data_IF_024127382445
#
_entry.id   IF_024127382445
#
_cell.length_a   1.000
_cell.length_b   1.000
_cell.length_c   1.000
_cell.angle_alpha   90.00
_cell.angle_beta   90.00
_cell.angle_gamma   90.00
#
_symmetry.space_group_name_H-M   'P 1'
#
loop_
_entity.id
_entity.type
_entity.pdbx_description
1 polymer ?
#
# COMPACT_ATOMS: atom_id res chain seq x y z
N UNK A 1 -36.66 -3.97 -6.50
CA UNK A 1 -36.12 -2.43 -6.57
C UNK A 1 -35.96 -2.44 -4.96
N UNK A 2 -37.00 -2.83 -3.89
CA UNK A 2 -35.86 -2.63 -2.35
C UNK A 2 -35.05 -3.32 -2.22
N UNK A 3 -34.61 -4.42 -2.56
CA UNK A 3 -33.32 -5.03 -2.17
C UNK A 3 -32.63 -4.72 -2.85
N UNK A 4 -32.33 -4.14 -3.82
CA UNK A 4 -31.02 -3.24 -4.94
C UNK A 4 -30.85 -2.23 -3.99
N UNK A 5 -31.90 -1.26 -3.03
CA UNK A 5 -31.46 -0.21 -2.51
C UNK A 5 -30.93 -0.33 -1.09
N UNK A 6 -31.57 -1.67 -0.31
CA UNK A 6 -30.43 -1.91 0.42
C UNK A 6 -29.50 -2.06 0.35
N UNK A 7 -28.73 -3.20 -0.90
CA UNK A 7 -27.36 -3.33 -1.34
C UNK A 7 -26.44 -2.41 -1.43
N UNK A 8 -27.17 -1.54 -1.85
CA UNK A 8 -26.15 0.14 -2.15
C UNK A 8 -26.12 0.56 -1.15
N UNK A 9 -27.00 1.06 -0.11
CA UNK A 9 -27.19 1.53 1.15
C UNK A 9 -26.16 0.74 2.45
N UNK A 10 -26.19 -0.73 2.15
CA UNK A 10 -24.90 -1.35 2.68
C UNK A 10 -23.75 -1.12 2.13
N UNK A 11 -23.49 -1.16 1.14
CA UNK A 11 -22.34 -1.08 0.28
C UNK A 11 -21.84 0.65 0.44
N UNK A 12 -22.73 1.33 0.72
CA UNK A 12 -22.50 2.95 1.13
C UNK A 12 -21.96 2.85 2.78
N UNK A 13 -22.12 2.27 3.47
CA UNK A 13 -21.85 2.36 4.62
C UNK A 13 -20.65 1.83 5.26
N UNK A 14 -20.39 0.16 4.36
CA UNK A 14 -19.21 -0.04 4.40
C UNK A 14 -18.11 0.89 3.61
N UNK A 15 -18.09 1.69 2.19
CA UNK A 15 -17.45 2.65 2.21
C UNK A 15 -17.06 3.79 2.98
N UNK A 16 -18.06 4.39 3.99
CA UNK A 16 -18.03 5.31 4.90
C UNK A 16 -17.34 5.10 6.26
N UNK A 17 -17.06 3.91 6.40
CA UNK A 17 -16.02 3.47 7.47
C UNK A 17 -14.61 4.14 7.10
N UNK A 18 -14.68 5.12 6.58
CA UNK A 18 -13.33 5.32 5.80
C UNK A 18 -12.00 5.07 6.50
N UNK A 19 -11.22 4.95 6.56
CA UNK A 19 -9.50 4.49 6.43
C UNK A 19 -9.36 6.17 7.61
N UNK A 20 -9.87 6.38 8.92
CA UNK A 20 -9.19 6.48 9.77
C UNK A 20 -8.10 5.95 9.95
N UNK A 21 -7.21 6.62 10.11
CA UNK A 21 -5.65 5.79 10.13
C UNK A 21 -5.79 6.62 11.85
N UNK A 22 -6.11 4.93 12.57
CA UNK A 22 -6.12 4.81 13.94
C UNK A 22 -4.97 5.08 14.06
N UNK A 23 -4.67 5.96 14.95
CA UNK A 23 -2.92 6.01 15.36
C UNK A 23 -2.74 5.00 16.91
N UNK A 24 -3.92 4.79 17.29
CA UNK A 24 -3.94 3.48 18.43
C UNK A 24 -5.27 2.86 18.14
N UNK A 25 -4.28 1.58 18.62
CA UNK A 25 -5.55 0.57 18.47
C UNK A 25 -6.88 0.38 19.35
N UNK A 26 -8.06 0.10 18.15
CA UNK A 26 -9.38 0.21 19.22
C UNK A 26 -9.38 -0.38 20.76
N UNK A 27 -9.43 0.81 21.68
CA UNK A 27 -9.87 0.84 22.79
C UNK A 27 -8.67 1.13 23.31
N UNK A 28 -7.43 1.61 23.11
CA UNK A 28 -6.24 2.07 23.49
C UNK A 28 -6.50 3.86 23.65
N UNK A 29 -6.11 4.31 24.81
CA UNK A 29 -6.04 5.45 25.14
C UNK A 29 -4.59 6.13 25.48
N UNK A 30 -3.89 7.16 24.86
CA UNK A 30 -2.61 7.47 24.70
C UNK A 30 -2.47 7.93 26.44
N UNK A 31 -1.72 7.13 26.89
CA UNK A 31 -1.12 7.84 28.61
C UNK A 31 0.15 8.68 28.21
N UNK A 32 0.22 9.66 29.27
CA UNK A 32 1.04 10.83 28.97
C UNK A 32 2.17 10.11 30.04
N UNK A 33 3.17 10.70 29.46
CA UNK A 33 4.76 10.20 29.72
C UNK A 33 5.36 9.09 29.56
N UNK A 34 4.45 8.40 28.42
CA UNK A 34 4.91 7.05 27.80
C UNK A 34 5.25 7.55 26.23
N UNK A 35 6.33 6.56 26.29
CA UNK A 35 7.01 6.85 24.85
C UNK A 35 6.50 6.13 23.68
N UNK A 36 5.48 6.90 22.47
CA UNK A 36 5.25 6.62 21.50
C UNK A 36 5.66 6.94 20.00
N UNK A 37 5.21 6.43 18.99
CA UNK A 37 5.89 6.67 17.64
C UNK A 37 5.26 7.35 16.35
N UNK A 38 6.26 7.90 16.10
CA UNK A 38 5.67 8.57 14.53
C UNK A 38 4.95 7.50 13.38
N UNK A 39 3.89 7.60 13.63
CA UNK A 39 3.58 6.21 12.15
C UNK A 39 2.99 6.58 11.01
N UNK A 40 3.48 8.06 10.69
CA UNK A 40 3.49 8.50 9.30
C UNK A 40 4.60 8.89 8.94
N UNK A 41 4.87 9.18 7.51
CA UNK A 41 6.41 9.32 7.00
C UNK A 41 7.23 10.25 7.38
N UNK A 42 6.52 11.17 7.02
CA UNK A 42 7.02 12.74 6.95
C UNK A 42 5.73 13.83 7.62
N UNK A 43 6.11 13.73 8.98
CA UNK A 43 4.70 14.20 9.66
C UNK A 43 5.51 15.63 10.36
N UNK A 44 4.65 16.61 9.94
CA UNK A 44 4.96 17.92 10.06
C UNK A 44 4.50 18.44 11.83
N UNK A 45 6.18 18.45 12.47
CA UNK A 45 5.88 19.10 13.58
C UNK A 45 6.07 20.97 13.38
N UNK A 46 5.05 20.75 14.70
CA UNK A 46 4.19 22.87 14.40
C UNK A 46 4.62 23.31 15.98
N UNK A 47 4.82 24.32 16.33
CA UNK A 47 4.92 25.08 17.43
C UNK A 47 3.65 25.07 18.22
N UNK A 48 2.38 25.12 17.88
CA UNK A 48 0.95 24.81 18.17
C UNK A 48 -0.13 23.93 18.02
N UNK A 49 -1.07 23.18 18.05
CA UNK A 49 -1.85 22.24 17.89
C UNK A 49 -2.99 23.05 16.63
N UNK A 50 -2.21 23.51 15.33
CA UNK A 50 -3.28 23.89 14.97
C UNK A 50 -2.28 23.62 13.29
N UNK A 51 -3.05 23.82 12.52
CA UNK A 51 -2.73 23.54 10.53
C UNK A 51 -2.76 24.59 10.41
N UNK A 52 -3.02 25.90 10.79
CA UNK A 52 -2.89 27.68 10.06
C UNK A 52 -0.79 27.88 10.26
N UNK A 53 -0.68 27.07 11.43
CA UNK A 53 0.99 27.39 11.83
C UNK A 53 2.34 26.98 10.12
N UNK A 54 3.15 27.63 9.82
CA UNK A 54 3.51 26.91 9.26
C UNK A 54 4.51 25.43 10.13
N UNK A 55 4.75 24.35 9.38
CA UNK A 55 5.38 23.53 10.01
C UNK A 55 7.06 23.42 10.03
N UNK A 56 7.22 23.25 11.01
CA UNK A 56 9.15 23.70 11.62
C UNK A 56 10.13 22.75 11.08
N UNK A 57 9.37 21.90 11.49
CA UNK A 57 10.22 20.46 11.08
C UNK A 57 9.19 19.14 10.78
N UNK A 58 10.14 18.11 9.81
CA UNK A 58 9.20 16.69 9.72
C UNK A 58 9.80 15.81 10.88
N UNK A 59 9.26 15.06 11.21
CA UNK A 59 9.97 13.80 11.69
C UNK A 59 9.47 12.07 10.87
N UNK A 60 10.26 10.97 11.03
CA UNK A 60 10.43 9.84 10.07
C UNK A 60 9.62 8.99 10.45
N UNK A 61 9.03 8.29 9.56
CA UNK A 61 8.12 7.06 10.27
C UNK A 61 9.13 6.03 11.47
N UNK A 62 8.84 5.98 12.53
CA UNK A 62 9.45 5.00 13.84
C UNK A 62 10.27 6.10 14.67
N UNK A 63 10.05 6.90 14.35
CA UNK A 63 11.17 7.82 15.38
C UNK A 63 10.18 8.03 16.54
N UNK A 64 10.94 7.61 18.10
CA UNK A 64 10.13 8.33 18.81
C UNK A 64 10.13 9.93 19.87
N UNK A 65 8.92 9.64 20.39
CA UNK A 65 8.25 11.12 20.83
C UNK A 65 7.86 10.70 22.59
N UNK A 66 8.23 11.24 23.50
CA UNK A 66 7.34 11.28 24.47
C UNK A 66 6.45 12.30 24.48
N UNK A 67 4.67 11.53 25.14
CA UNK A 67 3.46 11.85 24.99
C UNK A 67 3.79 12.83 26.07
N UNK A 68 3.20 14.33 26.15
CA UNK A 68 3.00 15.21 27.59
C UNK A 68 1.80 15.48 27.80
N UNK A 69 0.60 15.93 26.47
CA UNK A 69 -0.88 15.68 26.46
C UNK A 69 -1.56 15.45 25.22
N UNK A 70 -2.57 15.97 25.10
CA UNK A 70 -3.54 15.47 24.05
C UNK A 70 -4.48 16.79 24.30
N UNK A 71 -4.02 17.77 22.99
CA UNK A 71 -5.32 19.02 23.10
C UNK A 71 -5.83 18.70 21.36
N UNK A 72 -6.45 19.91 21.82
CA UNK A 72 -7.46 20.56 20.50
C UNK A 72 -8.71 19.40 20.25
N UNK A 73 -9.37 18.74 21.42
CA UNK A 73 -9.97 17.80 21.20
C UNK A 73 -9.81 16.62 21.04
N UNK A 74 -8.56 16.44 21.36
CA UNK A 74 -7.88 14.79 21.16
C UNK A 74 -7.28 14.62 19.31
N UNK A 75 -7.18 15.69 18.86
CA UNK A 75 -6.47 15.96 17.40
C UNK A 75 -4.67 16.05 17.53
N UNK A 76 -4.67 16.68 18.33
CA UNK A 76 -3.27 17.50 18.79
C UNK A 76 -2.43 16.47 19.58
N UNK A 77 -1.36 15.61 20.05
CA UNK A 77 -0.17 14.84 20.67
C UNK A 77 0.90 16.34 20.73
N UNK A 78 0.58 16.92 22.28
CA UNK A 78 1.89 17.52 22.82
C UNK A 78 2.78 16.38 23.36
N UNK A 79 4.15 16.90 22.41
CA UNK A 79 5.33 15.47 22.54
C UNK A 79 6.48 16.49 22.57
N UNK A 80 7.42 15.92 23.47
CA UNK A 80 8.70 15.92 23.56
C UNK A 80 9.16 15.47 22.71
N UNK A 81 10.48 15.82 21.74
CA UNK A 81 10.72 15.15 20.34
C UNK A 81 12.25 14.64 21.36
N UNK A 82 13.24 14.02 20.51
CA UNK A 82 14.30 13.25 21.38
C UNK A 82 15.56 14.43 21.51
N UNK A 83 15.41 15.83 20.87
CA UNK A 83 16.23 16.75 21.35
C UNK A 83 15.84 17.70 22.46
N UNK A 84 15.02 17.03 23.24
CA UNK A 84 14.14 17.85 24.26
C UNK A 84 12.96 18.49 23.74
N UNK A 85 13.18 19.07 23.03
CA UNK A 85 11.85 20.35 22.57
C UNK A 85 10.54 20.12 22.53
N UNK A 86 9.78 20.61 23.09
CA UNK A 86 8.41 20.38 23.50
C UNK A 86 7.82 21.18 22.42
N UNK A 87 6.83 19.69 21.77
CA UNK A 87 6.06 20.35 20.11
C UNK A 87 4.24 19.53 20.36
N UNK A 88 3.75 19.70 18.66
CA UNK A 88 2.72 19.38 18.54
C UNK A 88 2.94 18.65 17.01
N UNK A 89 2.04 17.25 17.22
CA UNK A 89 1.80 16.81 15.98
C UNK A 89 0.33 15.96 16.19
N UNK A 90 0.07 15.70 14.71
CA UNK A 90 -1.62 15.19 14.65
C UNK A 90 -1.35 14.24 15.39
N UNK A 91 -2.45 13.69 16.10
CA UNK A 91 -2.63 12.75 16.66
C UNK A 91 -2.70 11.44 15.89
N UNK A 92 -3.12 11.41 15.27
CA UNK A 92 -3.33 10.52 13.68
C UNK A 92 -2.03 10.09 13.30
N UNK A 93 -1.04 10.71 13.66
CA UNK A 93 0.39 10.10 13.01
C UNK A 93 1.03 9.88 14.64
N UNK A 94 0.43 9.48 15.78
CA UNK A 94 1.45 9.13 17.22
C UNK A 94 0.84 8.02 17.77
N UNK A 95 1.88 6.78 17.53
CA UNK A 95 1.02 5.32 17.96
C UNK A 95 2.18 4.49 18.62
N UNK A 96 1.67 3.41 19.61
CA UNK A 96 2.42 2.36 20.29
C UNK A 96 3.53 1.65 18.89
N UNK A 97 4.44 1.25 19.62
CA UNK A 97 5.20 0.56 18.77
C UNK A 97 4.95 -0.82 17.98
N UNK A 98 3.56 -1.12 18.18
CA UNK A 98 3.00 -2.27 17.99
C UNK A 98 2.25 -1.81 16.34
N UNK A 99 1.70 -0.53 16.52
CA UNK A 99 1.38 0.02 15.19
C UNK A 99 2.73 0.48 14.20
N UNK A 100 3.57 0.47 14.79
CA UNK A 100 4.94 0.69 13.71
C UNK A 100 5.09 -0.83 13.11
N UNK A 101 5.24 -1.53 13.80
CA UNK A 101 5.97 -3.29 13.77
C UNK A 101 4.70 -4.02 12.54
N UNK A 102 3.28 -3.32 13.02
CA UNK A 102 2.15 -4.04 11.76
C UNK A 102 2.50 -3.46 10.38
N UNK A 103 2.60 -1.94 10.50
CA UNK A 103 2.54 -1.34 9.07
C UNK A 103 4.09 -1.80 8.80
N UNK A 104 5.16 -2.16 9.43
CA UNK A 104 6.27 -2.48 8.96
C UNK A 104 6.44 -3.68 8.20
N UNK A 105 5.36 -4.82 8.47
CA UNK A 105 5.05 -6.01 8.16
C UNK A 105 3.88 -5.87 7.16
N UNK A 106 3.43 -5.53 6.79
CA UNK A 106 2.32 -5.36 6.13
C UNK A 106 3.03 -4.73 4.62
N UNK A 107 3.70 -3.67 4.59
CA UNK A 107 5.04 -3.29 3.94
C UNK A 107 5.58 -4.47 2.98
N UNK A 108 6.19 -5.41 4.14
CA UNK A 108 7.21 -6.41 3.39
C UNK A 108 5.99 -7.92 2.90
N UNK A 109 4.95 -7.71 3.22
CA UNK A 109 4.07 -8.75 2.86
C UNK A 109 2.99 -7.90 1.60
N UNK A 110 2.94 -7.27 1.26
CA UNK A 110 2.61 -6.43 0.35
C UNK A 110 4.01 -6.92 -0.98
N UNK A 111 5.08 -6.71 -0.62
CA UNK A 111 6.87 -6.62 -1.75
C UNK A 111 6.17 -7.94 -2.00
N UNK A 112 6.00 -9.23 -1.03
CA UNK A 112 6.26 -10.49 -1.47
C UNK A 112 5.14 -10.52 -2.09
N UNK A 113 3.29 -10.35 -1.92
CA UNK A 113 3.12 -10.16 -2.72
C UNK A 113 2.54 -10.44 -4.69
N UNK A 114 3.16 -9.04 -4.21
CA UNK A 114 3.82 -8.77 -5.74
C UNK A 114 4.42 -9.71 -6.25
N UNK A 115 5.57 -10.06 -5.71
CA UNK A 115 6.93 -11.09 -6.58
C UNK A 115 6.06 -12.24 -6.53
N UNK A 116 5.79 -12.90 -5.73
CA UNK A 116 4.48 -14.07 -6.23
C UNK A 116 3.32 -13.59 -7.70
N UNK A 117 2.64 -12.86 -7.74
CA UNK A 117 2.12 -12.03 -8.94
C UNK A 117 2.74 -12.14 -9.84
N UNK A 118 4.05 -11.63 -9.96
CA UNK A 118 4.98 -11.65 -11.42
C UNK A 118 5.05 -12.84 -11.50
N UNK A 119 5.77 -13.91 -10.62
CA UNK A 119 5.66 -15.45 -10.55
C UNK A 119 5.08 -16.13 -12.02
N UNK A 120 3.66 -15.83 -11.22
CA UNK A 120 2.56 -16.28 -11.71
C UNK A 120 2.34 -15.90 -13.01
N UNK A 121 2.37 -14.37 -13.41
CA UNK A 121 2.56 -14.16 -14.60
C UNK A 121 3.65 -14.51 -15.62
N UNK A 122 4.70 -14.54 -15.47
CA UNK A 122 5.73 -15.67 -15.98
C UNK A 122 5.54 -16.90 -16.33
N UNK A 123 4.60 -17.39 -15.44
CA UNK A 123 4.24 -18.47 -15.68
C UNK A 123 3.10 -19.30 -16.54
N UNK A 124 2.73 -18.01 -16.54
CA UNK A 124 1.21 -17.90 -17.61
C UNK A 124 2.18 -17.62 -18.27
N UNK A 125 3.05 -16.91 -18.96
CA UNK A 125 3.40 -16.62 -19.93
C UNK A 125 4.23 -17.74 -20.65
N UNK A 126 4.67 -18.36 -19.84
CA UNK A 126 5.59 -19.27 -20.54
C UNK A 126 4.39 -20.56 -20.31
N UNK A 127 3.40 -21.02 -20.30
CA UNK A 127 2.47 -21.96 -20.27
C UNK A 127 1.81 -21.53 -21.93
N UNK A 128 1.96 -20.38 -22.49
CA UNK A 128 1.27 -19.85 -23.98
C UNK A 128 2.81 -20.73 -25.04
N UNK A 129 3.86 -20.95 -24.71
CA UNK A 129 4.80 -21.61 -25.50
C UNK A 129 5.27 -22.75 -25.38
N UNK A 130 4.37 -24.04 -25.39
CA UNK A 130 4.33 -25.42 -25.25
C UNK A 130 5.73 -25.90 -25.20
N UNK A 131 6.28 -26.27 -24.52
CA UNK A 131 7.97 -27.01 -24.78
C UNK A 131 7.88 -28.67 -25.59
N UNK A 132 6.95 -29.16 -25.79
CA UNK A 132 6.66 -30.43 -26.09
C UNK A 132 5.32 -31.28 -26.90
N UNK A 133 5.15 -31.88 -27.36
CA UNK A 133 3.95 -32.31 -27.96
C UNK A 133 2.63 -32.72 -27.46
N UNK A 134 2.96 -33.23 -26.28
CA UNK A 134 2.06 -33.42 -25.31
C UNK A 134 1.36 -32.10 -24.14
N UNK A 135 2.33 -30.97 -24.63
CA UNK A 135 1.92 -29.95 -23.80
C UNK A 135 1.14 -28.71 -24.56
N UNK A 136 -0.15 -28.53 -24.21
CA UNK A 136 -0.85 -27.20 -24.53
C UNK A 136 -1.35 -26.56 -23.90
N UNK A 137 -0.82 -25.18 -24.72
CA UNK A 137 -0.97 -23.97 -24.11
C UNK A 137 -2.57 -24.00 -23.48
N UNK A 138 -2.73 -23.07 -22.69
CA UNK A 138 -4.30 -23.26 -21.83
C UNK A 138 -5.03 -22.30 -23.18
N UNK A 139 -6.62 -22.55 -23.18
CA UNK A 139 -7.39 -22.42 -23.82
C UNK A 139 -7.99 -20.94 -23.14
N UNK A 140 -8.44 -20.16 -24.44
CA UNK A 140 -8.59 -18.87 -24.17
C UNK A 140 -9.41 -18.38 -22.62
N UNK A 141 -10.53 -19.17 -22.27
CA UNK A 141 -11.52 -19.32 -21.26
C UNK A 141 -10.87 -19.48 -20.29
N UNK A 142 -9.27 -20.50 -20.19
CA UNK A 142 -8.49 -20.71 -18.73
C UNK A 142 -7.85 -19.43 -19.00
N UNK A 143 -7.00 -19.09 -19.67
CA UNK A 143 -6.41 -17.78 -19.71
C UNK A 143 -7.02 -16.92 -19.54
N UNK A 144 -8.28 -16.58 -19.76
CA UNK A 144 -9.06 -15.03 -19.19
C UNK A 144 -9.10 -15.27 -17.79
N UNK A 145 -9.84 -16.22 -17.24
CA UNK A 145 -9.78 -16.30 -16.14
C UNK A 145 -8.48 -16.55 -15.05
N UNK A 146 -7.65 -17.11 -15.38
CA UNK A 146 -6.30 -16.62 -14.86
C UNK A 146 -5.92 -15.21 -14.77
N UNK A 147 -5.78 -14.21 -15.68
CA UNK A 147 -5.74 -12.99 -15.80
C UNK A 147 -6.23 -12.55 -15.04
N UNK A 148 -7.79 -12.85 -14.95
CA UNK A 148 -9.20 -12.15 -13.83
C UNK A 148 -8.62 -12.21 -12.30
N UNK A 149 -7.86 -13.76 -12.04
CA UNK A 149 -7.77 -14.06 -11.10
C UNK A 149 -6.07 -13.02 -10.53
N UNK A 150 -5.27 -12.66 -11.17
CA UNK A 150 -4.40 -11.89 -11.36
C UNK A 150 -4.61 -10.38 -11.30
N UNK A 151 -5.51 -9.89 -12.05
CA UNK A 151 -5.77 -8.75 -11.79
C UNK A 151 -6.34 -8.73 -10.12
N UNK A 152 -6.90 -9.19 -9.85
CA UNK A 152 -8.08 -8.97 -8.66
C UNK A 152 -6.86 -8.97 -7.54
N UNK A 153 -5.77 -9.88 -7.50
CA UNK A 153 -4.75 -10.08 -6.49
C UNK A 153 -4.19 -8.79 -6.40
N UNK A 154 -3.74 -8.26 -7.88
CA UNK A 154 -3.13 -6.92 -8.37
C UNK A 154 -4.23 -5.53 -7.54
N UNK A 155 -5.33 -5.62 -7.46
CA UNK A 155 -6.05 -4.70 -6.50
C UNK A 155 -5.66 -4.68 -5.35
N UNK A 156 -6.17 -5.93 -4.61
CA UNK A 156 -6.15 -5.86 -3.49
C UNK A 156 -4.64 -5.27 -2.73
N UNK A 157 -3.97 -6.16 -3.43
CA UNK A 157 -2.58 -5.31 -3.04
C UNK A 157 -2.39 -3.28 -3.33
N UNK A 158 -3.50 -2.92 -4.29
CA UNK A 158 -3.14 -1.43 -4.38
C UNK A 158 -4.09 -1.15 -3.70
N UNK A 159 -5.05 -1.78 -3.04
CA UNK A 159 -5.87 -1.22 -1.80
C UNK A 159 -5.27 -1.05 -0.21
N UNK A 160 -4.52 -2.36 0.06
CA UNK A 160 -3.86 -2.46 1.25
C UNK A 160 -2.32 -1.21 0.91
N UNK A 161 -1.62 -0.72 0.12
CA UNK A 161 -0.79 -0.03 -0.45
C UNK A 161 -0.61 1.39 0.36
N UNK A 162 -1.72 1.85 0.76
CA UNK A 162 -2.40 3.03 1.33
C UNK A 162 -1.68 3.03 3.13
N UNK A 163 -2.12 1.72 3.39
CA UNK A 163 -2.02 1.01 4.75
C UNK A 163 -0.39 0.97 5.42
N UNK A 164 0.09 0.65 4.19
CA UNK A 164 1.57 0.39 3.85
C UNK A 164 2.39 1.25 4.44
N UNK A 165 3.61 1.19 5.93
CA UNK A 165 4.90 2.20 6.19
C UNK A 165 5.55 2.46 5.04
N UNK A 166 5.28 2.28 3.55
CA UNK A 166 6.00 2.68 2.56
C UNK A 166 6.01 4.15 2.19
N UNK A 167 7.20 4.35 2.30
CA UNK A 167 7.48 5.47 1.91
C UNK A 167 6.54 6.15 0.41
N UNK A 168 6.55 7.60 0.37
CA UNK A 168 5.58 8.55 -0.81
C UNK A 168 6.27 8.03 -2.06
N UNK A 169 7.20 7.69 -1.96
CA UNK A 169 8.06 7.64 -3.08
C UNK A 169 8.05 5.86 -3.32
N UNK A 170 8.31 5.35 -2.38
CA UNK A 170 8.35 3.70 -2.40
C UNK A 170 6.63 3.34 -3.20
N UNK A 171 5.86 3.94 -2.33
CA UNK A 171 4.69 4.06 -2.82
C UNK A 171 4.38 4.43 -4.43
N UNK A 172 4.76 5.71 -4.75
CA UNK A 172 4.74 5.78 -5.79
C UNK A 172 5.37 4.54 -6.94
N UNK A 173 6.27 4.14 -6.82
CA UNK A 173 6.97 3.07 -7.48
C UNK A 173 6.45 2.07 -7.32
N UNK A 174 5.97 1.59 -6.18
CA UNK A 174 4.62 0.29 -6.20
C UNK A 174 3.37 0.40 -7.10
N UNK A 175 3.29 2.03 -6.96
CA UNK A 175 1.90 2.03 -7.74
C UNK A 175 2.06 1.97 -9.06
N UNK A 176 3.30 2.44 -9.77
CA UNK A 176 4.00 2.30 -11.28
C UNK A 176 3.67 0.70 -11.15
N UNK A 177 4.56 0.19 -10.54
CA UNK A 177 4.99 -1.28 -10.90
C UNK A 177 3.47 -1.78 -10.97
N UNK A 178 2.68 -2.05 -10.13
CA UNK A 178 1.46 -2.98 -10.43
C UNK A 178 0.54 -2.14 -11.40
N UNK A 179 0.41 -0.87 -11.87
CA UNK A 179 0.10 -0.36 -13.52
C UNK A 179 0.76 -1.22 -14.48
N UNK A 180 1.93 -1.30 -14.63
CA UNK A 180 2.58 -2.33 -15.68
C UNK A 180 2.56 -3.44 -15.11
N UNK A 181 2.23 -4.44 -14.19
CA UNK A 181 1.77 -5.75 -14.52
C UNK A 181 0.01 -5.71 -14.86
N UNK A 182 -0.77 -5.16 -14.66
CA UNK A 182 -1.76 -4.94 -15.21
C UNK A 182 -1.81 -4.95 -16.55
N UNK A 183 -1.01 -4.28 -17.25
CA UNK A 183 -0.43 -3.86 -18.66
C UNK A 183 -0.10 -5.00 -19.02
N UNK A 184 0.68 -6.32 -18.40
CA UNK A 184 0.87 -7.26 -18.77
C UNK A 184 0.05 -8.42 -19.03
N UNK A 185 -0.69 -8.49 -17.37
CA UNK A 185 -1.86 -9.48 -17.74
C UNK A 185 -2.74 -8.89 -18.61
N UNK A 186 -3.21 -8.04 -19.01
CA UNK A 186 -4.19 -7.24 -20.35
C UNK A 186 -3.43 -7.90 -21.46
N UNK A 187 -2.48 -7.80 -21.53
CA UNK A 187 -2.02 -8.54 -22.85
C UNK A 187 -1.49 -9.77 -22.93
N UNK A 188 -1.49 -11.07 -21.87
CA UNK A 188 -1.44 -11.93 -21.67
C UNK A 188 -3.03 -12.69 -22.03
N UNK A 189 -4.43 -11.89 -21.44
CA UNK A 189 -5.89 -11.92 -21.99
C UNK A 189 -6.07 -11.68 -23.27
N UNK A 190 -5.27 -10.76 -24.26
CA UNK A 190 -5.74 -10.64 -24.94
C UNK A 190 -4.32 -11.23 -26.20
N UNK A 191 -3.95 -12.50 -25.68
CA UNK A 191 -2.69 -13.10 -26.63
C UNK A 191 -3.21 -13.17 -27.93
N UNK A 192 -4.41 -13.97 -28.55
CA UNK A 192 -5.02 -14.40 -29.37
C UNK A 192 -5.43 -13.01 -30.72
N UNK A 193 -5.43 -12.41 -29.88
CA UNK A 193 -6.05 -10.60 -30.29
C UNK A 193 -4.45 -9.37 -30.47
N UNK A 194 -3.73 -10.17 -30.56
CA UNK A 194 -2.19 -9.62 -31.10
C UNK A 194 -1.50 -9.33 -29.77
N UNK A 195 -1.80 -9.76 -28.47
CA UNK A 195 -1.26 -9.76 -27.06
C UNK A 195 0.34 -10.19 -26.94
N UNK A 196 0.50 -11.14 -27.42
CA UNK A 196 1.67 -11.92 -27.76
C UNK A 196 2.54 -10.91 -28.57
N UNK A 197 2.41 -10.13 -29.82
CA UNK A 197 3.05 -8.74 -29.96
C UNK A 197 3.51 -7.77 -29.23
N UNK A 198 2.27 -7.58 -28.30
CA UNK A 198 2.55 -6.73 -27.38
C UNK A 198 3.20 -6.80 -26.32
N UNK A 199 3.65 -8.00 -25.70
CA UNK A 199 4.09 -8.85 -24.38
C UNK A 199 5.58 -8.26 -24.51
N UNK A 200 6.11 -8.84 -25.60
CA UNK A 200 7.63 -9.00 -24.94
C UNK A 200 8.28 -7.50 -25.41
N UNK A 201 8.24 -6.89 -26.26
CA UNK A 201 8.84 -5.62 -26.03
C UNK A 201 8.29 -4.84 -24.97
N UNK A 202 7.13 -4.85 -24.26
CA UNK A 202 7.04 -4.31 -23.22
C UNK A 202 7.39 -4.66 -21.95
N UNK A 203 7.47 -5.81 -21.66
CA UNK A 203 8.24 -6.93 -20.80
C UNK A 203 9.88 -5.73 -20.64
N UNK A 204 10.29 -6.29 -22.02
CA UNK A 204 11.62 -5.59 -21.57
C UNK A 204 11.83 -4.25 -21.47
N UNK A 205 11.52 -3.35 -21.98
CA UNK A 205 11.40 -1.87 -22.67
C UNK A 205 10.78 -1.05 -21.49
N UNK A 206 9.63 -1.55 -20.61
CA UNK A 206 8.77 -0.94 -19.99
C UNK A 206 8.96 -1.40 -18.75
N UNK A 207 8.51 -3.23 -18.44
CA UNK A 207 8.13 -3.75 -17.39
C UNK A 207 9.34 -3.59 -16.10
N UNK A 208 10.59 -4.52 -17.13
CA UNK A 208 12.28 -4.66 -15.87
C UNK A 208 12.67 -3.55 -15.26
N UNK A 209 12.45 -2.24 -16.02
CA UNK A 209 13.19 -1.12 -15.42
C UNK A 209 12.56 -0.87 -14.45
N UNK A 210 11.36 -0.59 -14.32
CA UNK A 210 10.41 -0.78 -12.78
C UNK A 210 10.49 -1.97 -11.98
N UNK A 211 10.56 -2.87 -12.53
CA UNK A 211 10.54 -4.69 -11.57
C UNK A 211 12.08 -4.17 -10.46
N UNK A 212 13.31 -3.77 -11.09
CA UNK A 212 14.99 -3.88 -10.82
C UNK A 212 14.64 -2.56 -9.59
N UNK A 213 13.79 -1.53 -9.81
CA UNK A 213 13.62 -0.34 -8.74
C UNK A 213 12.71 -0.71 -7.66
N UNK A 214 11.94 -1.55 -7.94
CA UNK A 214 11.59 -2.28 -6.76
C UNK A 214 11.58 -3.06 -6.00
N UNK A 215 12.70 -3.41 -6.70
CA UNK A 215 13.52 -4.97 -6.13
C UNK A 215 14.21 -4.36 -4.91
N UNK A 216 15.27 -2.82 -5.37
CA UNK A 216 16.02 -2.30 -4.45
C UNK A 216 15.10 -1.68 -2.92
N UNK A 217 13.61 -2.03 -3.11
CA UNK A 217 12.78 -1.77 -1.74
C UNK A 217 13.15 -2.61 -0.96
N UNK A 218 13.55 -4.16 -1.54
CA UNK A 218 13.61 -5.27 -0.28
C UNK A 218 14.90 -5.34 0.20
N UNK A 219 15.73 -4.37 0.13
CA UNK A 219 17.35 -4.31 0.39
C UNK A 219 17.45 -3.17 1.28
#
# INVERSE_FOLDING_TARGET
MRKIILLVLLFAVLLLNGLTAEAFPAGENPVVGQTYYITGRNVWIRDEPNTNIEAIASYRFGEPVTLLGVEGGGKWAHVRLCNGWDRYVHMDYVGPMSVVKEKQKNTSLLLITLDRIYDDIERLMESMYPNGPNDKAPSPVQRISSCKALMQRLNDVSINLENSAASVNAKNDIRVFIGKMGTLINALAEWDNGGEEKYTPYFLDTFMPVYDRVGDLYR
#
